data_IF_838710706888
#
_entry.id   IF_838710706888
#
_cell.length_a   1.000
_cell.length_b   1.000
_cell.length_c   1.000
_cell.angle_alpha   90.00
_cell.angle_beta   90.00
_cell.angle_gamma   90.00
#
_symmetry.space_group_name_H-M   'P 1'
#
loop_
_entity.id
_entity.type
_entity.pdbx_description
1 polymer ?
#
# COMPACT_ATOMS: atom_id res chain seq x y z
N UNK A 1 -3.99 18.78 -7.22
CA UNK A 1 -3.67 17.55 -6.23
C UNK A 1 -3.21 17.08 -7.03
N UNK A 2 -1.71 16.41 -6.09
CA UNK A 2 -0.93 15.54 -6.71
C UNK A 2 -1.24 14.08 -6.40
N UNK A 3 -0.80 13.35 -7.67
CA UNK A 3 -1.39 11.82 -7.71
C UNK A 3 -0.02 11.15 -7.85
N UNK A 4 -0.21 9.54 -7.31
CA UNK A 4 1.15 8.63 -7.41
C UNK A 4 0.44 7.59 -7.85
N UNK A 5 1.29 6.41 -8.35
CA UNK A 5 0.93 5.21 -8.81
C UNK A 5 1.48 4.58 -7.51
N UNK A 6 0.38 3.25 -7.07
CA UNK A 6 1.08 2.62 -5.95
C UNK A 6 0.56 1.16 -7.12
N UNK A 7 1.66 -0.15 -7.04
CA UNK A 7 1.60 -1.75 -7.27
C UNK A 7 1.79 -2.27 -5.83
N UNK A 8 0.47 -2.90 -5.54
CA UNK A 8 -0.02 -3.77 -4.54
C UNK A 8 0.85 -4.90 -4.75
N UNK A 9 1.10 -5.92 -3.74
CA UNK A 9 1.60 -6.82 -3.40
C UNK A 9 0.79 -7.51 -2.35
N UNK A 10 -0.63 -7.94 -2.65
CA UNK A 10 -1.37 -9.12 -1.28
C UNK A 10 -0.20 -10.12 -1.23
N UNK A 11 -0.53 -11.02 0.58
CA UNK A 11 -0.27 -11.98 0.48
C UNK A 11 1.39 -12.33 0.99
N UNK A 12 1.87 -10.69 1.02
CA UNK A 12 3.14 -10.37 1.80
C UNK A 12 3.30 -10.91 2.96
N UNK A 13 4.38 -11.37 3.35
CA UNK A 13 5.54 -11.51 4.73
C UNK A 13 5.38 -10.68 5.52
N UNK A 14 5.16 -9.45 4.96
CA UNK A 14 5.03 -8.20 5.80
C UNK A 14 4.05 -7.42 5.53
N UNK A 15 3.96 -5.96 6.09
CA UNK A 15 3.44 -5.02 5.71
C UNK A 15 4.20 -3.74 5.34
N UNK A 16 4.28 -3.16 4.27
CA UNK A 16 5.65 -2.14 3.91
C UNK A 16 5.29 -1.21 2.82
N UNK A 17 5.83 0.13 2.60
CA UNK A 17 5.36 0.60 1.77
C UNK A 17 6.79 1.09 1.22
N UNK A 18 6.93 1.53 0.03
CA UNK A 18 8.31 1.95 -0.38
C UNK A 18 8.27 2.33 -1.97
N UNK A 19 8.84 3.38 -2.14
CA UNK A 19 9.51 4.51 -3.31
C UNK A 19 10.15 3.77 -4.21
N UNK A 20 10.32 3.11 -5.23
CA UNK A 20 10.87 3.28 -6.49
C UNK A 20 11.62 4.65 -6.94
N UNK A 21 12.90 4.59 -7.50
CA UNK A 21 13.22 5.96 -7.95
C UNK A 21 13.29 6.37 -9.05
N UNK A 22 11.94 5.46 -10.35
CA UNK A 22 10.84 6.21 -11.07
C UNK A 22 9.83 6.78 -10.07
N UNK A 23 9.90 6.70 -9.58
CA UNK A 23 8.17 7.69 -8.15
C UNK A 23 6.97 6.82 -8.14
N UNK A 24 7.50 5.49 -8.49
CA UNK A 24 6.60 4.23 -8.56
C UNK A 24 6.47 4.11 -6.75
N UNK A 25 5.22 3.12 -6.03
CA UNK A 25 5.33 3.04 -4.79
C UNK A 25 4.74 1.77 -4.49
N UNK A 26 5.41 0.71 -4.55
CA UNK A 26 5.00 -0.45 -3.94
C UNK A 26 4.64 -0.45 -2.48
N UNK A 27 3.21 -1.02 -2.50
CA UNK A 27 2.20 -1.93 -0.94
C UNK A 27 2.48 -2.81 -1.15
N UNK A 28 3.19 -3.70 0.03
CA UNK A 28 3.35 -4.89 0.20
C UNK A 28 2.19 -4.88 1.80
N UNK A 29 1.24 -6.32 1.40
CA UNK A 29 0.61 -6.13 2.72
C UNK A 29 0.13 -7.91 2.78
N UNK A 30 0.03 -8.27 4.31
CA UNK A 30 -0.05 -9.37 4.69
C UNK A 30 -1.68 -9.91 3.74
N UNK A 31 -2.61 -8.89 4.40
CA UNK A 31 -3.99 -9.23 3.85
C UNK A 31 -4.12 -10.04 2.74
N UNK A 32 -5.44 -10.79 2.43
CA UNK A 32 -5.39 -11.49 0.67
C UNK A 32 -6.31 -10.52 -0.05
N UNK A 33 -6.24 -10.85 -0.85
CA UNK A 33 -6.85 -10.24 -1.98
C UNK A 33 -8.55 -10.43 -2.18
N UNK A 34 -8.88 -10.63 -1.00
CA UNK A 34 -10.68 -11.21 -1.09
C UNK A 34 -11.14 -9.93 0.09
N UNK A 35 -12.70 -9.89 -0.56
CA UNK A 35 -13.63 -9.22 0.41
C UNK A 35 -12.87 -7.70 0.33
N UNK A 36 -12.20 -7.43 -0.39
CA UNK A 36 -11.51 -5.68 -0.36
C UNK A 36 -10.44 -5.94 1.15
N UNK A 37 -10.05 -7.07 1.55
CA UNK A 37 -9.21 -7.09 2.69
C UNK A 37 -7.80 -6.04 2.06
N UNK A 38 -6.73 -7.06 1.25
CA UNK A 38 -5.76 -5.98 0.62
C UNK A 38 -5.82 -4.51 0.54
N UNK A 39 -7.27 -4.14 -0.38
CA UNK A 39 -7.62 -2.63 -0.10
C UNK A 39 -7.63 -1.54 0.93
N UNK A 40 -8.38 -2.29 2.11
CA UNK A 40 -8.34 -1.67 3.26
C UNK A 40 -7.00 -1.52 4.04
N UNK A 41 -6.49 -2.75 4.03
CA UNK A 41 -4.26 -2.92 4.18
C UNK A 41 -3.60 -1.47 3.88
N UNK A 42 -3.99 -1.62 2.25
CA UNK A 42 -3.01 -0.59 1.90
C UNK A 42 -3.98 0.74 2.62
N UNK A 43 -4.88 1.05 2.18
CA UNK A 43 -5.23 2.11 2.78
C UNK A 43 -4.64 2.94 4.06
N UNK A 44 -5.07 2.01 5.08
CA UNK A 44 -4.73 2.30 6.39
C UNK A 44 -2.89 2.42 6.37
N UNK A 45 -2.33 1.61 5.71
CA UNK A 45 -1.13 1.62 5.39
C UNK A 45 -0.08 3.01 4.64
N UNK A 46 -0.98 3.50 3.94
CA UNK A 46 -1.09 4.82 3.42
C UNK A 46 -1.09 6.32 4.41
N UNK A 47 -2.06 6.05 5.11
CA UNK A 47 -2.91 6.92 6.32
C UNK A 47 -1.70 6.89 6.97
N UNK A 48 -1.13 5.84 7.53
CA UNK A 48 0.03 5.42 8.55
C UNK A 48 1.65 6.18 7.96
N UNK A 49 1.62 6.28 6.62
CA UNK A 49 2.63 6.49 6.52
C UNK A 49 3.24 8.04 6.06
N UNK A 50 1.99 8.78 5.78
CA UNK A 50 1.24 10.22 5.63
C UNK A 50 0.97 10.66 6.73
N UNK A 51 1.02 10.00 8.09
CA UNK A 51 -0.17 10.73 8.99
C UNK A 51 -1.44 11.47 8.68
N UNK A 52 -2.42 10.70 7.98
CA UNK A 52 -3.42 11.18 7.20
C UNK A 52 -4.89 10.22 7.87
N UNK A 53 -5.75 10.37 7.78
CA UNK A 53 -7.44 10.25 8.56
C UNK A 53 -7.89 10.05 7.13
#
# INVERSE_FOLDING_TARGET
VKKFLVKVKPNARENSLRQFQDGTWIAEVKAPPKDGKANRAVIELIAKQFKVT
#
